data_IF_706012148040
#
_entry.id   IF_706012148040
#
_cell.length_a   1.000
_cell.length_b   1.000
_cell.length_c   1.000
_cell.angle_alpha   90.00
_cell.angle_beta   90.00
_cell.angle_gamma   90.00
#
_symmetry.space_group_name_H-M   'P 1'
#
loop_
_entity.id
_entity.type
_entity.pdbx_description
1 polymer ?
#
# COMPACT_ATOMS: atom_id res chain seq x y z
N UNK A 1 -23.27 -3.23 -11.80
CA UNK A 1 -23.31 -1.40 -11.10
C UNK A 1 -22.52 -0.42 -11.77
N UNK A 2 -23.57 0.40 -11.90
CA UNK A 2 -22.92 1.63 -12.86
C UNK A 2 -22.66 2.34 -11.46
N UNK A 3 -21.33 2.22 -11.21
CA UNK A 3 -20.65 3.24 -9.99
C UNK A 3 -21.50 4.57 -10.26
N UNK A 4 -22.13 5.49 -9.64
CA UNK A 4 -22.48 6.74 -9.94
C UNK A 4 -21.48 7.70 -9.85
N UNK A 5 -20.88 9.00 -10.28
CA UNK A 5 -19.99 9.65 -10.04
C UNK A 5 -19.48 9.92 -8.92
N UNK A 6 -20.65 10.20 -8.00
CA UNK A 6 -20.58 10.20 -6.20
C UNK A 6 -19.97 9.55 -5.63
N UNK A 7 -19.86 7.88 -6.20
CA UNK A 7 -19.60 7.51 -5.74
C UNK A 7 -18.10 6.73 -6.02
N UNK A 8 -17.47 7.52 -7.43
CA UNK A 8 -15.88 7.69 -7.29
C UNK A 8 -15.23 8.38 -6.43
N UNK A 9 -15.92 9.31 -6.45
CA UNK A 9 -15.63 10.97 -5.80
C UNK A 9 -15.46 10.61 -4.61
N UNK A 10 -16.61 9.98 -3.68
CA UNK A 10 -16.18 9.27 -2.21
C UNK A 10 -15.10 8.21 -2.09
N UNK A 11 -14.91 7.10 -2.97
CA UNK A 11 -14.11 6.53 -2.87
C UNK A 11 -12.60 6.81 -2.84
N UNK A 12 -12.52 8.16 -4.26
CA UNK A 12 -11.09 8.77 -4.41
C UNK A 12 -10.91 9.48 -2.89
N UNK A 13 -11.92 9.97 -2.30
CA UNK A 13 -11.92 10.70 -0.86
C UNK A 13 -11.63 9.73 0.21
N UNK A 14 -11.75 8.65 0.34
CA UNK A 14 -11.62 7.29 1.42
C UNK A 14 -10.39 7.03 1.43
N UNK A 15 -9.63 6.50 -0.23
CA UNK A 15 -8.82 6.21 -0.48
C UNK A 15 -7.53 7.37 0.15
N UNK A 16 -7.36 8.23 -0.26
CA UNK A 16 -6.62 9.78 -0.36
C UNK A 16 -6.40 9.81 1.64
N UNK A 17 -7.84 9.51 2.03
CA UNK A 17 -7.52 9.92 3.74
C UNK A 17 -6.32 8.40 4.20
N UNK A 18 -7.05 7.45 3.59
CA UNK A 18 -6.51 6.45 4.51
C UNK A 18 -4.83 6.19 4.09
N UNK A 19 -4.34 7.07 3.05
CA UNK A 19 -3.35 6.87 2.28
C UNK A 19 -2.55 8.08 3.07
N UNK A 20 -2.94 8.95 2.81
CA UNK A 20 -2.10 10.39 3.88
C UNK A 20 -2.28 9.63 5.52
N UNK A 21 -3.16 9.39 6.20
CA UNK A 21 -3.00 9.41 7.26
C UNK A 21 -2.35 7.78 7.48
N UNK A 22 -1.47 7.15 6.76
CA UNK A 22 -0.94 6.11 6.96
C UNK A 22 0.73 6.55 6.90
N UNK A 23 0.93 7.44 5.73
CA UNK A 23 2.01 7.98 5.91
C UNK A 23 2.33 9.08 6.48
N UNK A 24 1.29 10.20 7.39
CA UNK A 24 1.97 10.64 8.97
C UNK A 24 2.18 9.41 9.78
N UNK A 25 1.27 8.21 9.77
CA UNK A 25 1.91 7.73 10.77
C UNK A 25 3.30 6.96 10.58
N UNK A 26 3.95 6.70 9.21
CA UNK A 26 5.28 6.58 8.74
C UNK A 26 5.94 7.37 9.01
N UNK A 27 6.27 8.54 8.86
CA UNK A 27 6.73 9.87 8.65
C UNK A 27 7.27 10.64 10.59
N UNK A 28 6.02 9.85 10.99
CA UNK A 28 6.07 10.89 12.73
C UNK A 28 6.07 10.07 13.36
N UNK A 29 5.93 8.42 13.19
CA UNK A 29 6.09 7.53 14.61
C UNK A 29 6.88 6.38 13.90
N UNK A 30 6.81 5.61 13.02
CA UNK A 30 7.52 4.55 12.64
C UNK A 30 9.13 4.78 12.04
N UNK A 31 9.05 5.77 11.19
CA UNK A 31 10.49 6.08 11.00
C UNK A 31 11.34 6.70 11.73
N UNK A 32 11.41 7.65 12.73
CA UNK A 32 11.62 8.10 13.81
C UNK A 32 12.23 6.96 14.92
N UNK A 33 11.11 6.00 15.20
CA UNK A 33 11.20 5.00 15.97
C UNK A 33 12.42 3.85 15.70
N UNK A 34 12.05 3.66 13.81
CA UNK A 34 12.99 3.05 13.71
C UNK A 34 14.73 3.34 13.40
N UNK A 35 14.64 4.65 13.13
CA UNK A 35 16.12 5.74 13.41
C UNK A 35 16.78 5.32 14.87
N UNK A 36 16.20 5.40 15.73
CA UNK A 36 16.42 5.22 17.42
C UNK A 36 16.78 3.67 17.38
N UNK A 37 15.64 3.15 17.41
CA UNK A 37 16.32 1.74 18.01
C UNK A 37 17.23 0.79 17.18
N UNK A 38 16.77 1.22 15.73
CA UNK A 38 17.97 0.48 14.56
C UNK A 38 18.42 1.89 13.43
N UNK A 39 19.38 2.03 14.44
CA UNK A 39 20.14 3.45 13.25
C UNK A 39 20.89 2.68 12.34
N UNK A 40 21.17 1.17 12.17
CA UNK A 40 21.85 0.30 10.96
C UNK A 40 21.04 0.49 10.03
N UNK A 41 19.62 0.29 10.11
CA UNK A 41 19.03 -0.20 8.93
C UNK A 41 18.43 1.03 7.83
N UNK A 42 18.70 0.52 6.69
CA UNK A 42 18.70 2.37 6.02
C UNK A 42 17.91 2.86 5.74
N UNK A 43 18.14 4.47 5.76
CA UNK A 43 16.65 5.32 5.78
C UNK A 43 16.11 5.24 4.48
N UNK A 44 16.25 4.37 3.57
CA UNK A 44 15.83 4.26 2.27
C UNK A 44 14.38 3.49 2.15
N UNK A 45 13.80 2.84 3.32
CA UNK A 45 13.00 1.84 3.26
C UNK A 45 12.44 1.96 5.19
N UNK A 46 11.15 1.88 5.16
CA UNK A 46 10.61 1.57 6.49
C UNK A 46 10.37 0.20 6.61
N UNK A 47 10.54 -0.22 8.03
CA UNK A 47 10.38 -1.52 8.17
C UNK A 47 9.15 -1.52 8.26
N UNK A 48 7.98 -1.06 8.36
CA UNK A 48 6.16 -1.09 8.44
C UNK A 48 5.99 0.04 7.73
N UNK A 49 5.49 -0.60 6.70
CA UNK A 49 5.22 0.35 5.51
C UNK A 49 3.68 -0.01 5.36
N UNK A 50 2.57 1.11 6.34
CA UNK A 50 0.45 0.72 6.04
C UNK A 50 0.26 0.92 4.98
N UNK A 51 1.16 1.70 4.12
CA UNK A 51 0.34 2.22 2.96
C UNK A 51 0.06 0.89 1.94
N UNK A 52 0.84 0.11 2.10
CA UNK A 52 0.77 -1.23 1.13
C UNK A 52 -0.29 -1.69 1.61
N UNK A 53 -0.72 -1.61 2.74
CA UNK A 53 -2.28 -2.41 3.52
C UNK A 53 -3.27 -1.42 2.53
N UNK A 54 -3.20 -0.14 2.68
CA UNK A 54 -4.25 0.33 1.95
C UNK A 54 -4.26 0.18 0.35
N UNK A 55 -3.08 0.14 -0.53
CA UNK A 55 -2.78 -0.58 -1.70
C UNK A 55 -3.85 -1.65 -2.12
N UNK A 56 -3.58 -2.60 -1.09
CA UNK A 56 -4.00 -4.04 -1.45
C UNK A 56 -5.41 -4.10 -1.36
N UNK A 57 -5.70 -3.66 -0.20
CA UNK A 57 -7.34 -3.32 -0.06
C UNK A 57 -8.15 -2.78 -0.76
N UNK A 58 -7.71 -1.60 -1.38
CA UNK A 58 -8.08 -0.94 -2.19
C UNK A 58 -8.10 -1.71 -3.34
N UNK A 59 -7.56 -2.13 -3.93
CA UNK A 59 -7.17 -3.53 -5.06
C UNK A 59 -8.37 -4.52 -4.95
N UNK A 60 -8.19 -4.52 -4.10
CA UNK A 60 -8.88 -6.04 -3.50
C UNK A 60 -10.63 -5.58 -3.53
N UNK A 61 -11.16 -4.61 -2.87
CA UNK A 61 -12.25 -3.56 -2.86
C UNK A 61 -12.70 -3.20 -4.57
N UNK A 62 -12.38 -2.71 -5.64
CA UNK A 62 -12.49 -1.61 -6.18
C UNK A 62 -11.99 -2.09 -7.32
N UNK A 63 -10.96 -3.44 -7.44
CA UNK A 63 -11.10 -4.33 -8.68
C UNK A 63 -9.92 -3.15 -9.52
N UNK A 64 -9.99 -2.62 -10.68
CA UNK A 64 -8.95 -1.96 -11.72
C UNK A 64 -9.19 -0.23 -11.46
N UNK A 65 -10.69 -0.36 -10.80
CA UNK A 65 -10.47 1.05 -10.24
C UNK A 65 -9.44 1.92 -9.33
N UNK A 66 -9.29 1.18 -8.14
CA UNK A 66 -7.94 1.32 -7.57
C UNK A 66 -6.96 1.61 -8.13
N UNK A 67 -6.74 1.48 -9.56
CA UNK A 67 -5.26 2.03 -10.25
C UNK A 67 -5.49 4.14 -10.09
N UNK A 68 -6.52 3.90 -10.48
CA UNK A 68 -7.00 5.79 -10.24
C UNK A 68 -6.63 6.29 -9.10
N UNK A 69 -7.69 5.87 -7.79
CA UNK A 69 -7.52 5.99 -7.04
C UNK A 69 -6.61 6.37 -6.68
N UNK A 70 -5.72 4.93 -6.29
CA UNK A 70 -4.41 5.21 -5.83
C UNK A 70 -3.32 6.25 -6.14
N UNK A 71 -3.43 6.44 -7.69
CA UNK A 71 -2.85 7.25 -8.29
C UNK A 71 -2.88 9.13 -7.97
N UNK A 72 -4.69 9.07 -7.57
CA UNK A 72 -5.05 10.36 -7.27
C UNK A 72 -4.63 10.21 -6.24
N UNK A 73 -4.41 9.50 -5.10
CA UNK A 73 -4.39 9.61 -3.62
C UNK A 73 -2.58 9.93 -3.45
N UNK A 74 -1.47 9.23 -4.44
CA UNK A 74 -0.20 9.94 -4.29
C UNK A 74 -0.45 11.01 -4.61
N UNK A 75 -0.75 11.72 -5.47
CA UNK A 75 -0.39 13.04 -6.39
C UNK A 75 -1.09 13.89 -4.94
N UNK A 76 -2.44 13.68 -4.73
CA UNK A 76 -2.67 14.58 -3.17
C UNK A 76 -1.64 14.66 -2.08
N UNK A 77 -1.30 13.40 -1.76
CA UNK A 77 -0.23 13.31 -1.17
C UNK A 77 0.40 13.81 -0.87
N UNK A 78 1.42 14.38 -2.00
CA UNK A 78 2.67 14.98 -2.77
C UNK A 78 2.72 16.13 -2.43
N UNK A 79 1.10 16.71 -2.74
CA UNK A 79 0.81 18.31 -2.48
C UNK A 79 0.87 19.19 -1.36
N UNK A 80 -0.14 17.66 -0.55
CA UNK A 80 0.18 18.05 1.08
C UNK A 80 1.02 17.55 1.86
N UNK A 81 1.88 16.84 1.34
CA UNK A 81 3.32 16.41 2.85
C UNK A 81 4.55 16.84 1.85
N UNK A 82 4.39 16.88 0.89
CA UNK A 82 6.07 17.36 0.46
C UNK A 82 6.01 18.41 -0.88
N UNK A 83 5.24 19.23 -0.81
CA UNK A 83 4.68 20.42 -1.71
C UNK A 83 6.04 20.80 -2.29
N UNK A 84 6.88 20.57 -1.67
CA UNK A 84 8.36 21.60 -2.43
C UNK A 84 9.11 20.40 -3.03
N UNK A 85 9.31 19.17 -2.84
CA UNK A 85 9.75 18.10 -3.71
C UNK A 85 9.00 18.38 -5.02
N UNK A 86 10.14 18.38 -6.12
CA UNK A 86 10.47 18.34 -7.63
C UNK A 86 9.37 17.14 -7.95
N UNK A 87 8.86 17.43 -8.91
CA UNK A 87 7.53 16.64 -9.32
C UNK A 87 8.87 15.95 -11.07
N UNK A 88 9.42 14.23 -11.03
CA UNK A 88 10.67 14.25 -11.61
C UNK A 88 9.41 12.79 -12.39
N UNK A 89 10.11 12.49 -13.51
CA UNK A 89 9.77 11.23 -14.41
C UNK A 89 9.49 10.21 -13.65
N UNK A 90 10.50 9.96 -12.38
CA UNK A 90 10.69 9.22 -11.73
C UNK A 90 9.59 8.93 -9.99
N UNK A 91 9.04 10.22 -10.30
CA UNK A 91 8.27 10.15 -9.06
C UNK A 91 6.64 9.29 -9.97
N UNK A 92 6.62 10.09 -11.25
CA UNK A 92 5.56 9.38 -11.79
C UNK A 92 5.34 7.99 -11.98
N UNK A 93 6.44 7.52 -12.78
CA UNK A 93 6.64 5.86 -12.71
C UNK A 93 6.94 5.11 -11.41
N UNK A 94 6.99 5.81 -10.13
CA UNK A 94 7.11 5.02 -8.72
C UNK A 94 5.31 5.22 -8.32
N UNK A 95 4.42 6.20 -8.82
CA UNK A 95 2.78 6.53 -8.60
C UNK A 95 2.49 5.52 -9.52
N UNK A 96 3.11 5.57 -10.40
CA UNK A 96 2.31 4.33 -11.76
C UNK A 96 2.11 2.60 -11.31
N UNK A 97 3.72 2.36 -10.81
CA UNK A 97 4.18 1.41 -10.17
C UNK A 97 3.23 1.06 -8.58
N UNK A 98 3.30 1.90 -8.10
CA UNK A 98 2.51 1.33 -6.49
C UNK A 98 0.86 1.51 -6.11
N UNK A 99 0.29 1.71 -7.44
CA UNK A 99 -0.97 2.17 -7.78
C UNK A 99 -1.46 0.71 -8.65
N UNK A 100 -0.85 0.35 -9.12
CA UNK A 100 -1.23 -1.09 -10.20
C UNK A 100 -0.85 -2.63 -9.30
N UNK A 101 0.45 -2.20 -8.71
CA UNK A 101 1.41 -3.73 -8.61
C UNK A 101 0.02 -4.70 -7.62
N UNK A 102 -0.55 -4.26 -6.81
CA UNK A 102 -1.55 -5.29 -5.71
C UNK A 102 -3.01 -5.19 -6.74
N UNK A 103 -3.35 -4.34 -7.91
CA UNK A 103 -4.59 -5.27 -8.57
C UNK A 103 -3.63 -6.22 -9.41
N UNK A 104 -2.71 -5.76 -10.32
CA UNK A 104 -1.79 -6.77 -11.23
C UNK A 104 -2.05 -8.18 -10.46
N UNK A 105 -1.16 -8.06 -9.47
CA UNK A 105 -1.29 -9.73 -8.32
C UNK A 105 -2.23 -10.61 -8.51
N UNK A 106 -3.67 -9.60 -7.81
CA UNK A 106 -4.76 -10.12 -7.77
C UNK A 106 -5.18 -10.48 -8.80
N UNK A 107 -5.07 -10.09 -10.21
CA UNK A 107 -5.30 -10.22 -11.35
C UNK A 107 -4.56 -11.46 -12.53
N UNK A 108 -3.17 -11.52 -11.96
CA UNK A 108 -2.38 -12.58 -11.88
C UNK A 108 -2.64 -14.03 -11.49
N UNK A 109 -3.03 -13.85 -10.12
CA UNK A 109 -3.78 -15.29 -9.80
C UNK A 109 -5.21 -15.36 -10.09
N UNK A 110 -5.93 -14.56 -10.70
CA UNK A 110 -6.82 -15.14 -11.07
C UNK A 110 -7.02 -15.64 -12.52
N UNK A 111 -6.20 -15.32 -13.28
CA UNK A 111 -5.99 -16.22 -14.20
C UNK A 111 -4.88 -17.12 -14.15
N UNK A 112 -4.29 -16.97 -13.05
CA UNK A 112 -3.77 -18.72 -12.46
C UNK A 112 -4.57 -19.44 -12.24
N UNK A 113 -5.73 -19.28 -12.47
CA UNK A 113 -7.38 -20.17 -11.89
C UNK A 113 -7.51 -19.95 -10.32
N UNK A 114 -6.76 -19.15 -9.49
CA UNK A 114 -7.18 -18.77 -8.50
C UNK A 114 -7.62 -17.61 -7.99
N UNK A 115 -9.09 -17.63 -8.12
CA UNK A 115 -10.26 -16.26 -7.48
C UNK A 115 -9.97 -15.81 -6.02
N UNK A 116 -9.09 -14.99 -5.82
CA UNK A 116 -9.07 -14.12 -4.78
C UNK A 116 -9.80 -13.10 -4.43
N UNK A 117 -10.70 -12.39 -5.57
CA UNK A 117 -11.77 -11.70 -5.13
C UNK A 117 -12.82 -12.49 -4.53
N UNK A 118 -13.60 -11.80 -3.33
CA UNK A 118 -14.43 -13.30 -2.91
C UNK A 118 -15.31 -12.16 -2.55
N UNK A 119 -16.56 -12.82 -2.69
CA UNK A 119 -18.18 -12.08 -2.62
C UNK A 119 -17.86 -11.37 -1.35
N UNK A 120 -18.21 -9.84 -0.91
CA UNK A 120 -18.38 -9.62 0.16
C UNK A 120 -19.38 -10.51 1.11
N UNK A 121 -20.37 -11.06 0.36
CA UNK A 121 -21.17 -12.00 1.38
C UNK A 121 -21.05 -13.13 2.39
N UNK A 122 -19.25 -13.25 1.93
CA UNK A 122 -18.54 -15.10 2.33
C UNK A 122 -17.06 -14.09 3.23
N UNK A 123 -17.03 -13.52 3.88
CA UNK A 123 -15.87 -12.68 4.62
C UNK A 123 -15.69 -13.86 5.44
N UNK A 124 -14.83 -14.86 5.43
CA UNK A 124 -13.96 -16.15 5.69
C UNK A 124 -13.20 -16.01 6.36
N UNK A 125 -12.46 -16.76 7.67
CA UNK A 125 -11.72 -16.52 8.86
C UNK A 125 -10.26 -16.38 7.37
N UNK A 126 -10.79 -17.28 6.25
CA UNK A 126 -9.27 -16.99 5.35
C UNK A 126 -9.25 -16.22 4.32
N UNK A 127 -9.99 -14.96 4.10
CA UNK A 127 -9.85 -13.94 3.67
C UNK A 127 -8.78 -12.68 3.62
N UNK A 128 -8.23 -12.79 5.11
CA UNK A 128 -6.79 -12.27 5.08
C UNK A 128 -6.15 -12.74 5.04
N UNK A 129 -5.91 -14.12 5.33
CA UNK A 129 -4.52 -14.82 5.20
C UNK A 129 -4.55 -14.42 3.17
N UNK A 130 -5.76 -14.90 2.06
CA UNK A 130 -5.18 -14.37 0.94
C UNK A 130 -4.88 -13.03 1.01
N UNK A 131 -5.27 -12.36 1.10
CA UNK A 131 -4.68 -10.87 1.11
C UNK A 131 -3.30 -10.46 1.78
N UNK A 132 -2.90 -11.43 2.65
CA UNK A 132 -1.77 -10.97 3.10
C UNK A 132 -0.46 -11.81 1.94
N UNK A 133 -0.79 -13.01 1.24
CA UNK A 133 -0.41 -13.64 0.20
C UNK A 133 -0.37 -12.26 -0.93
N UNK A 134 -1.54 -11.84 -1.47
CA UNK A 134 -1.67 -10.63 -2.17
C UNK A 134 -0.13 -9.82 -1.82
N UNK A 135 -0.53 -9.68 -0.81
CA UNK A 135 0.37 -8.29 -0.05
C UNK A 135 1.81 -8.74 0.00
N UNK A 136 2.38 -10.03 0.05
CA UNK A 136 3.88 -10.59 -0.37
C UNK A 136 3.95 -11.11 -1.18
N UNK A 137 3.07 -11.38 -2.12
CA UNK A 137 3.41 -11.18 -3.76
C UNK A 137 3.68 -9.93 -4.22
N UNK A 138 2.47 -8.86 -4.25
CA UNK A 138 2.66 -7.43 -4.71
C UNK A 138 4.05 -6.72 -3.81
N UNK A 139 4.32 -6.97 -2.24
CA UNK A 139 5.92 -6.37 -2.32
C UNK A 139 7.08 -6.78 -3.12
N UNK A 140 7.21 -7.84 -3.46
CA UNK A 140 8.31 -8.06 -4.30
C UNK A 140 8.31 -7.59 -5.61
N UNK A 141 7.34 -7.45 -6.38
CA UNK A 141 7.10 -6.69 -7.33
C UNK A 141 7.26 -5.72 -7.22
N UNK A 142 6.70 -4.46 -6.38
CA UNK A 142 6.93 -3.14 -5.71
C UNK A 142 8.40 -3.27 -5.54
N UNK A 143 9.17 -3.51 -4.23
CA UNK A 143 10.28 -3.60 -4.50
C UNK A 143 11.50 -3.81 -5.36
N UNK A 144 11.28 -4.77 -6.58
CA UNK A 144 11.80 -4.96 -7.80
C UNK A 144 11.38 -3.41 -9.21
N UNK A 145 10.43 -3.08 -9.11
CA UNK A 145 9.73 -2.16 -9.44
C UNK A 145 10.68 -0.89 -9.08
N UNK A 146 10.82 -0.23 -7.60
CA UNK A 146 11.69 0.58 -7.41
C UNK A 146 12.99 0.40 -7.31
N UNK A 147 13.44 -0.55 -7.62
CA UNK A 147 14.95 -1.08 -7.51
C UNK A 147 15.44 -0.64 -9.19
N UNK A 148 14.44 -0.87 -10.24
CA UNK A 148 14.72 -0.52 -11.46
C UNK A 148 14.30 1.28 -11.72
N UNK A 149 13.17 1.61 -11.26
CA UNK A 149 13.20 2.76 -11.38
C UNK A 149 14.37 3.91 -10.76
N UNK A 150 14.59 3.48 -9.41
CA UNK A 150 15.62 3.96 -8.66
C UNK A 150 16.77 3.90 -8.88
N UNK A 151 17.08 3.29 -10.47
CA UNK A 151 18.25 2.53 -10.77
C UNK A 151 18.98 3.72 -11.12
N UNK A 152 20.55 3.92 -10.13
CA UNK A 152 21.83 5.43 -10.13
C UNK A 152 21.54 6.02 -8.66
N UNK A 153 20.06 5.91 -8.31
CA UNK A 153 19.94 7.05 -7.13
C UNK A 153 20.37 5.89 -5.75
N UNK A 154 20.24 4.82 -5.96
CA UNK A 154 20.52 3.33 -4.85
C UNK A 154 22.44 3.08 -5.26
N UNK A 155 22.86 3.16 -4.17
CA UNK A 155 24.29 2.77 -4.70
C UNK A 155 23.89 1.40 -4.49
N UNK A 156 24.72 0.39 -5.38
CA UNK A 156 24.62 -0.78 -5.96
C UNK A 156 25.23 -2.04 -4.70
N UNK A 157 25.65 -1.82 -4.02
CA UNK A 157 25.81 -2.60 -2.64
C UNK A 157 24.60 -2.26 -1.75
N UNK A 158 24.03 -1.39 -1.61
CA UNK A 158 22.73 -1.13 -1.34
C UNK A 158 21.53 -1.77 -1.37
N UNK A 159 21.44 -1.92 -2.66
CA UNK A 159 20.22 -2.63 -3.76
C UNK A 159 19.52 -3.77 -3.05
N UNK A 160 20.07 -4.82 -2.36
CA UNK A 160 19.53 -5.49 -1.90
C UNK A 160 18.89 -5.51 -0.87
N UNK A 161 19.75 -5.30 0.17
CA UNK A 161 19.15 -4.64 1.39
C UNK A 161 18.25 -3.70 1.37
N UNK A 162 18.00 -3.02 0.52
CA UNK A 162 16.91 -2.38 0.02
C UNK A 162 15.52 -2.26 0.09
N UNK A 163 15.89 -3.61 -0.80
CA UNK A 163 14.66 -4.31 -2.18
C UNK A 163 13.92 -5.44 -0.45
N UNK A 164 15.18 -6.04 0.05
CA UNK A 164 14.48 -6.85 0.89
C UNK A 164 13.79 -6.05 2.47
N UNK A 165 14.28 -4.90 2.56
CA UNK A 165 13.45 -3.90 3.68
C UNK A 165 12.37 -3.60 3.00
N UNK A 166 11.98 -3.09 1.98
CA UNK A 166 10.74 -2.71 0.81
C UNK A 166 9.58 -4.34 1.49
N UNK A 167 10.26 -5.28 1.23
CA UNK A 167 9.34 -6.36 0.88
C UNK A 167 8.84 -6.97 2.41
N UNK A 168 9.34 -6.76 3.16
CA UNK A 168 9.39 -6.98 4.78
C UNK A 168 8.79 -5.42 5.23
N UNK A 169 8.83 -4.35 4.79
CA UNK A 169 7.74 -3.15 5.44
C UNK A 169 6.93 -3.14 4.62
N UNK A 170 6.31 -3.51 3.66
CA UNK A 170 5.12 -3.86 2.91
C UNK A 170 4.53 -4.75 3.35
N UNK A 171 5.10 -6.23 4.15
CA UNK A 171 4.42 -6.92 4.38
C UNK A 171 4.03 -6.68 6.09
N UNK A 172 4.58 -6.33 6.71
CA UNK A 172 4.39 -6.06 7.95
C UNK A 172 3.44 -5.07 8.13
N UNK A 173 3.87 -3.88 6.96
CA UNK A 173 2.88 -2.69 7.32
C UNK A 173 1.40 -3.12 7.01
N UNK A 174 1.25 -3.88 5.66
CA UNK A 174 -0.27 -4.67 5.28
C UNK A 174 -1.13 -5.16 6.64
N UNK A 175 -0.12 -6.15 7.50
CA UNK A 175 -0.66 -6.89 8.31
C UNK A 175 -1.08 -6.01 9.40
N UNK A 176 -0.08 -4.68 9.98
CA UNK A 176 -0.32 -3.83 11.25
C UNK A 176 -2.01 -3.17 10.63
N UNK A 177 -1.75 -2.67 9.32
CA UNK A 177 -3.09 -2.14 8.86
C UNK A 177 -4.64 -2.97 8.81
N UNK A 178 -4.11 -4.38 8.69
CA UNK A 178 -5.02 -5.48 9.13
C UNK A 178 -5.58 -5.10 10.06
N UNK A 179 -4.69 -5.15 11.08
CA UNK A 179 -5.02 -5.59 12.34
C UNK A 179 -5.43 -3.91 13.36
N UNK A 180 -5.22 -2.89 12.76
CA UNK A 180 -5.75 -1.57 13.48
C UNK A 180 -7.32 -1.69 12.73
N UNK A 181 -7.96 -2.56 11.09
CA UNK A 181 -9.00 -2.35 10.68
C UNK A 181 -9.53 -2.93 11.56
N UNK A 182 -9.03 -4.27 12.43
CA UNK A 182 -9.74 -5.27 12.91
C UNK A 182 -10.55 -4.17 14.24
N UNK A 183 -9.78 -3.79 14.84
CA UNK A 183 -9.92 -3.31 16.19
C UNK A 183 -10.69 -2.18 15.79
N UNK A 184 -10.54 -1.00 14.97
CA UNK A 184 -11.58 -0.34 14.73
C UNK A 184 -12.90 -0.87 14.75
N UNK A 185 -12.96 -1.70 13.60
CA UNK A 185 -14.14 -2.49 13.64
C UNK A 185 -14.75 -3.03 14.19
N UNK A 186 -13.65 -3.77 15.44
CA UNK A 186 -15.03 -4.35 16.24
C UNK A 186 -14.92 -3.20 17.61
N UNK A 187 -13.96 -1.89 17.84
CA UNK A 187 -14.89 -0.66 18.90
C UNK A 187 -15.83 -0.22 18.45
N UNK A 188 -16.47 -0.02 16.73
CA UNK A 188 -17.59 0.62 16.54
C UNK A 188 -18.86 -0.39 16.76
N UNK A 189 -18.09 -1.78 16.46
CA UNK A 189 -19.53 -2.53 17.11
C UNK A 189 -19.89 -2.31 18.45
N UNK A 190 -18.41 -2.61 19.27
CA UNK A 190 -19.06 -2.05 21.05
C UNK A 190 -19.84 -0.89 21.06
N UNK A 191 -19.55 -0.11 20.69
CA UNK A 191 -20.57 1.21 20.68
C UNK A 191 -21.61 1.75 20.09
N UNK A 192 -22.02 0.71 19.27
CA UNK A 192 -23.17 0.24 18.15
C UNK A 192 -24.38 -0.35 19.67
N UNK A 193 -24.02 -1.05 20.57
CA UNK A 193 -24.74 -2.44 21.43
C UNK A 193 -24.98 -1.35 22.29
#
# INVERSE_FOLDING_TARGET
>A
MTNSIKDHLINIILVSIGYIISMILVQSVIVPAQQYYLPAITTFAALIFPLHGVRVISAWLFGGWSILYLFIANIIMHFVLTPSADLTVKSFLAWSLVSTVAWFTLEAFRVAGINLYQSMSSISTYTWRRLMLVAFVSSIINSLGHNVIFAGDIIPENSLPTMFAFMVGDTLGTFVCFFVLLICFRLMRAFKN
#
